data_IF_096554380980
#
_entry.id   IF_096554380980
#
_cell.length_a   1.000
_cell.length_b   1.000
_cell.length_c   1.000
_cell.angle_alpha   90.00
_cell.angle_beta   90.00
_cell.angle_gamma   90.00
#
_symmetry.space_group_name_H-M   'P 1'
#
loop_
_entity.id
_entity.type
_entity.pdbx_description
1 polymer ?
#
# COMPACT_ATOMS: atom_id res chain seq x y z
N UNK A 1 -0.59 8.75 26.02
CA UNK A 1 -0.40 8.40 25.17
C UNK A 1 -1.33 9.60 24.08
N UNK A 2 -0.49 10.81 23.58
CA UNK A 2 -1.41 11.13 22.42
C UNK A 2 -0.78 10.86 20.88
N UNK A 3 -1.96 9.94 21.04
CA UNK A 3 -2.20 9.92 19.13
C UNK A 3 -2.76 10.99 18.94
N UNK A 4 -1.39 11.52 17.68
CA UNK A 4 -2.23 12.88 16.82
C UNK A 4 -3.32 12.45 16.03
N UNK A 5 -4.01 13.65 15.48
CA UNK A 5 -5.01 13.80 14.86
C UNK A 5 -4.69 12.84 13.53
N UNK A 6 -5.15 11.58 13.22
CA UNK A 6 -5.53 10.92 12.05
C UNK A 6 -5.95 11.07 11.43
N UNK A 7 -5.35 11.39 9.30
CA UNK A 7 -5.83 11.66 8.67
C UNK A 7 -6.01 10.42 7.44
N UNK A 8 -7.44 9.79 7.21
CA UNK A 8 -7.20 8.71 6.26
C UNK A 8 -7.62 8.85 5.13
N UNK A 9 -7.33 8.73 3.87
CA UNK A 9 -7.89 8.90 2.94
C UNK A 9 -8.88 7.58 2.51
N UNK A 10 -10.47 7.66 2.24
CA UNK A 10 -11.36 7.05 2.47
C UNK A 10 -11.39 6.29 1.00
N UNK A 11 -10.32 6.82 -0.05
CA UNK A 11 -10.02 6.12 -1.32
C UNK A 11 -9.43 4.99 -1.22
N UNK A 12 -8.43 5.49 -0.91
CA UNK A 12 -6.89 4.54 -0.88
C UNK A 12 -6.53 3.64 0.23
N UNK A 13 -7.39 4.16 1.35
CA UNK A 13 -7.10 3.62 2.63
C UNK A 13 -5.60 4.36 3.65
N UNK A 14 -4.58 4.94 2.92
CA UNK A 14 -3.95 5.56 3.05
C UNK A 14 -3.73 6.56 4.54
N UNK A 15 -3.15 6.20 5.35
CA UNK A 15 -3.08 7.09 6.53
C UNK A 15 -1.82 8.32 7.00
N UNK A 16 -2.43 9.33 6.84
CA UNK A 16 -1.41 10.17 6.93
C UNK A 16 -1.64 10.34 8.98
N UNK A 17 -0.59 10.08 9.54
CA UNK A 17 -0.33 10.19 10.79
C UNK A 17 0.08 11.66 11.55
N UNK A 18 -0.07 12.79 12.25
CA UNK A 18 0.70 14.33 12.00
C UNK A 18 1.69 13.47 12.92
N UNK A 19 2.96 13.90 12.52
CA UNK A 19 3.64 13.82 13.42
C UNK A 19 4.28 15.04 14.30
N UNK A 20 4.59 14.18 15.45
CA UNK A 20 4.94 15.63 16.55
C UNK A 20 5.50 16.10 16.21
N UNK A 21 5.41 17.25 16.83
CA UNK A 21 6.41 18.51 16.80
C UNK A 21 7.99 17.80 17.05
N UNK A 22 8.08 17.52 18.48
CA UNK A 22 9.76 16.71 18.74
C UNK A 22 10.00 15.38 18.04
N UNK A 23 9.30 14.64 16.84
CA UNK A 23 9.76 13.58 15.73
C UNK A 23 10.38 14.81 14.45
N UNK A 24 9.28 16.18 14.27
CA UNK A 24 10.03 16.87 13.22
C UNK A 24 11.05 17.59 13.82
N UNK A 25 11.25 18.23 15.01
CA UNK A 25 12.70 18.38 15.40
C UNK A 25 13.61 17.46 15.50
N UNK A 26 13.59 15.63 15.80
CA UNK A 26 14.55 14.84 15.61
C UNK A 26 15.00 14.42 14.14
N UNK A 27 14.14 14.88 13.27
CA UNK A 27 14.36 14.55 11.59
C UNK A 27 15.72 15.72 11.18
N UNK A 28 15.62 16.85 11.92
CA UNK A 28 16.53 17.51 11.44
C UNK A 28 17.44 17.91 12.88
N UNK A 29 17.71 16.66 13.82
CA UNK A 29 18.68 16.81 14.65
C UNK A 29 18.43 17.21 15.70
N UNK A 30 17.34 17.83 16.28
CA UNK A 30 17.22 18.53 17.27
C UNK A 30 16.87 20.00 17.38
N UNK A 31 16.38 20.67 17.77
CA UNK A 31 15.84 21.98 17.61
C UNK A 31 16.71 23.20 17.09
N UNK A 32 18.13 22.87 17.15
CA UNK A 32 19.14 23.83 17.17
C UNK A 32 19.83 24.02 15.82
N UNK A 33 19.44 22.63 15.38
CA UNK A 33 19.92 22.44 13.92
C UNK A 33 18.45 22.33 13.34
N UNK A 34 17.54 22.47 13.34
CA UNK A 34 16.45 22.76 12.53
C UNK A 34 16.37 24.73 12.22
N UNK A 35 16.26 25.42 13.60
CA UNK A 35 16.72 26.66 13.91
C UNK A 35 18.11 27.16 12.87
N UNK A 36 19.21 26.59 12.81
CA UNK A 36 20.11 26.60 12.07
C UNK A 36 19.75 26.61 10.47
N UNK A 37 18.82 25.93 10.11
CA UNK A 37 18.66 25.45 8.93
C UNK A 37 17.22 26.14 8.10
N UNK A 38 16.52 27.02 8.93
CA UNK A 38 15.57 27.82 8.76
C UNK A 38 15.93 29.02 9.43
N UNK A 39 17.82 29.54 9.23
CA UNK A 39 18.16 30.86 9.17
C UNK A 39 17.83 31.02 10.93
N UNK A 40 17.85 30.88 11.89
CA UNK A 40 16.81 31.54 13.18
C UNK A 40 17.79 31.70 14.37
N UNK A 41 17.75 32.93 15.08
CA UNK A 41 19.17 33.32 16.37
C UNK A 41 18.12 31.93 17.47
N UNK A 42 19.33 31.52 17.84
CA UNK A 42 18.55 31.19 19.22
C UNK A 42 18.84 31.90 20.63
N UNK A 43 17.75 32.79 20.02
CA UNK A 43 16.81 33.66 21.18
C UNK A 43 15.46 33.02 22.10
N UNK A 44 14.73 33.73 22.80
CA UNK A 44 13.32 33.12 22.84
C UNK A 44 12.07 33.60 22.01
N UNK A 45 12.29 34.01 21.64
CA UNK A 45 11.73 34.66 20.13
C UNK A 45 11.84 33.63 19.12
N UNK A 46 13.08 33.34 18.70
CA UNK A 46 13.70 32.50 17.77
C UNK A 46 13.45 31.28 17.83
N UNK A 47 13.00 30.57 19.67
CA UNK A 47 12.58 29.39 19.68
C UNK A 47 10.54 29.52 19.09
N UNK A 48 10.08 30.12 19.41
CA UNK A 48 8.52 30.67 18.98
C UNK A 48 8.56 30.68 17.75
N UNK A 49 9.40 31.50 16.82
CA UNK A 49 9.31 31.30 15.66
C UNK A 49 9.58 30.27 14.85
N UNK A 50 10.60 29.55 15.32
CA UNK A 50 10.65 27.47 15.10
C UNK A 50 9.79 27.19 15.10
N UNK A 51 8.83 27.18 16.09
CA UNK A 51 8.05 26.25 16.61
C UNK A 51 6.53 27.13 15.60
N UNK A 52 6.56 28.28 15.09
CA UNK A 52 5.53 28.14 14.37
C UNK A 52 5.42 27.85 12.57
N UNK A 53 7.03 27.91 12.59
CA UNK A 53 7.23 27.09 11.26
C UNK A 53 7.21 25.60 11.06
N UNK A 54 7.70 25.06 12.46
CA UNK A 54 6.91 23.72 12.61
C UNK A 54 5.25 23.69 12.25
N UNK A 55 4.68 24.62 13.06
CA UNK A 55 2.87 24.32 12.41
C UNK A 55 2.89 24.19 11.03
N UNK A 56 3.46 25.40 10.92
CA UNK A 56 3.11 25.76 9.23
C UNK A 56 3.51 24.88 8.53
N UNK A 57 4.78 23.87 8.66
CA UNK A 57 5.22 22.36 7.90
C UNK A 57 4.23 21.74 7.72
N UNK A 58 3.35 21.31 8.97
CA UNK A 58 2.77 20.11 9.43
C UNK A 58 1.36 20.36 8.86
N UNK A 59 1.01 22.14 8.94
CA UNK A 59 -0.04 22.34 7.59
C UNK A 59 0.01 22.55 6.86
N UNK A 60 1.19 22.43 6.03
CA UNK A 60 1.15 22.31 4.71
C UNK A 60 1.31 20.87 4.32
N UNK A 61 2.10 19.77 4.57
CA UNK A 61 2.13 18.55 4.97
C UNK A 61 0.58 18.07 4.74
N UNK A 62 -0.16 18.80 5.56
CA UNK A 62 -1.51 18.25 5.48
C UNK A 62 -2.52 18.29 4.45
N UNK A 63 -2.78 19.60 4.10
CA UNK A 63 -2.82 20.57 2.97
C UNK A 63 -2.35 19.29 1.53
N UNK A 64 -1.26 19.40 1.22
CA UNK A 64 -0.86 18.50 0.29
C UNK A 64 -1.23 17.00 0.55
N UNK A 65 -1.00 16.28 1.45
CA UNK A 65 -1.67 15.42 1.59
C UNK A 65 -3.71 15.10 1.10
N UNK A 66 -4.17 16.16 1.64
CA UNK A 66 -5.90 16.48 1.23
C UNK A 66 -5.69 16.62 -0.32
N UNK A 67 -5.17 17.55 -0.79
CA UNK A 67 -5.18 17.82 -2.34
C UNK A 67 -4.32 16.59 -2.90
N UNK A 68 -3.49 15.58 -2.56
CA UNK A 68 -2.84 14.57 -3.28
C UNK A 68 -4.48 13.73 -3.54
N UNK A 69 -5.06 13.35 -2.15
CA UNK A 69 -6.12 12.38 -2.17
C UNK A 69 -7.44 13.47 -2.38
N UNK A 70 -7.53 14.40 -3.11
CA UNK A 70 -8.79 15.29 -3.20
C UNK A 70 -9.83 14.54 -4.56
N UNK A 71 -8.73 14.49 -5.23
CA UNK A 71 -10.06 12.76 -6.19
C UNK A 71 -9.40 11.73 -6.35
N UNK A 72 -8.74 11.13 -5.10
CA UNK A 72 -8.66 9.74 -5.13
C UNK A 72 -10.07 9.35 -5.03
N UNK A 73 -10.41 9.20 -6.00
CA UNK A 73 -11.61 7.56 -6.56
C UNK A 73 -10.71 6.60 -6.84
N UNK A 74 -10.46 6.04 -5.25
CA UNK A 74 -10.08 4.80 -5.08
C UNK A 74 -11.44 4.36 -4.86
N UNK A 75 -11.97 4.03 -5.60
CA UNK A 75 -13.01 3.10 -5.16
C UNK A 75 -11.92 1.42 -5.15
N UNK A 76 -12.15 0.65 -4.53
CA UNK A 76 -11.57 -0.37 -4.48
C UNK A 76 -11.11 -1.27 -6.15
N UNK A 77 -10.75 -0.39 -7.24
CA UNK A 77 -10.53 -0.70 -8.46
C UNK A 77 -9.56 -1.72 -8.07
N UNK A 78 -9.67 -3.02 -8.52
CA UNK A 78 -9.17 -3.87 -8.52
C UNK A 78 -9.45 -4.76 -7.10
N UNK A 79 -10.34 -4.92 -6.10
CA UNK A 79 -10.67 -5.95 -5.98
C UNK A 79 -10.52 -6.84 -7.49
N UNK A 80 -9.95 -8.05 -7.58
CA UNK A 80 -9.85 -8.72 -8.60
C UNK A 80 -10.81 -9.88 -7.99
N UNK A 81 -12.31 -9.52 -7.68
CA UNK A 81 -13.63 -9.88 -7.16
C UNK A 81 -14.15 -10.08 -8.54
N UNK A 82 -14.28 -11.30 -9.04
CA UNK A 82 -15.24 -11.39 -9.93
C UNK A 82 -16.93 -12.22 -9.67
N UNK A 83 -17.89 -11.81 -9.86
CA UNK A 83 -19.06 -11.87 -9.05
C UNK A 83 -19.92 -12.30 -10.69
N UNK A 84 -20.35 -14.53 -10.36
CA UNK A 84 -21.56 -14.41 -11.00
C UNK A 84 -22.58 -13.90 -10.63
N UNK A 85 -23.25 -13.27 -11.49
CA UNK A 85 -24.61 -12.57 -11.97
C UNK A 85 -25.66 -13.49 -11.32
N UNK A 86 -25.57 -14.52 -11.51
CA UNK A 86 -26.82 -15.36 -11.79
C UNK A 86 -26.52 -15.92 -10.18
N UNK A 87 -25.50 -17.03 -9.47
CA UNK A 87 -25.84 -17.41 -8.36
C UNK A 87 -24.76 -16.22 -7.46
N UNK A 88 -24.87 -15.18 -7.57
CA UNK A 88 -23.90 -14.07 -6.70
C UNK A 88 -22.51 -14.88 -6.09
N UNK A 89 -22.23 -15.92 -6.84
CA UNK A 89 -20.54 -16.39 -6.02
C UNK A 89 -19.37 -15.43 -6.39
N UNK A 90 -18.75 -15.46 -5.57
CA UNK A 90 -17.16 -14.33 -6.37
C UNK A 90 -16.05 -15.02 -6.00
N UNK A 91 -15.46 -15.02 -7.06
CA UNK A 91 -14.03 -14.93 -7.51
C UNK A 91 -13.32 -14.52 -6.84
N UNK A 92 -12.75 -14.91 -6.32
CA UNK A 92 -10.90 -13.84 -5.58
C UNK A 92 -9.99 -14.52 -5.95
N UNK A 93 -9.21 -13.27 -6.43
CA UNK A 93 -7.78 -13.90 -6.72
C UNK A 93 -6.77 -14.24 -5.56
N UNK A 94 -6.30 -15.82 -5.70
CA UNK A 94 -5.39 -16.48 -5.06
C UNK A 94 -4.01 -15.41 -4.95
N UNK A 95 -3.67 -14.91 -4.21
CA UNK A 95 -2.26 -14.60 -3.88
C UNK A 95 -1.80 -15.65 -4.61
N UNK A 96 -0.29 -15.22 -5.17
CA UNK A 96 0.75 -16.13 -5.49
C UNK A 96 1.58 -16.62 -4.25
N UNK A 97 1.24 -16.09 -3.15
CA UNK A 97 1.99 -16.31 -2.14
C UNK A 97 1.20 -17.84 -1.34
N UNK A 98 0.03 -17.64 -1.98
CA UNK A 98 -0.94 -19.01 -1.14
C UNK A 98 -0.70 -19.92 -2.38
N UNK A 99 -0.42 -19.69 -3.55
CA UNK A 99 -0.01 -21.09 -4.79
C UNK A 99 1.12 -21.71 -4.14
N UNK A 100 2.42 -20.69 -4.06
CA UNK A 100 3.62 -21.47 -3.63
C UNK A 100 3.42 -22.30 -2.16
N UNK A 101 2.32 -22.02 -1.76
CA UNK A 101 2.52 -22.52 -0.34
C UNK A 101 1.97 -23.72 -0.44
N UNK A 102 1.03 -24.18 -1.42
CA UNK A 102 0.28 -25.34 -1.71
C UNK A 102 1.37 -26.13 -2.03
N UNK A 103 2.56 -25.58 -3.13
CA UNK A 103 3.82 -26.64 -3.35
C UNK A 103 4.84 -26.65 -2.27
N UNK A 104 4.15 -26.16 -0.98
CA UNK A 104 5.86 -26.09 0.22
C UNK A 104 6.14 -24.96 -0.15
N UNK A 105 6.55 -24.19 -0.82
CA UNK A 105 7.27 -22.68 -0.96
C UNK A 105 7.84 -22.69 -2.72
N UNK A 106 8.57 -21.37 -2.76
CA UNK A 106 8.93 -21.04 -4.32
C UNK A 106 9.91 -22.19 -4.70
N UNK A 107 10.77 -22.50 -3.60
CA UNK A 107 11.76 -23.68 -4.09
C UNK A 107 11.44 -24.66 -4.61
N UNK A 108 9.86 -25.83 -3.90
CA UNK A 108 9.41 -26.91 -3.91
C UNK A 108 8.34 -26.73 -5.68
N UNK A 109 7.98 -25.43 -5.42
CA UNK A 109 7.34 -24.74 -6.78
C UNK A 109 8.07 -25.13 -7.73
N UNK A 110 9.17 -24.21 -7.78
CA UNK A 110 10.57 -24.10 -9.26
C UNK A 110 10.67 -26.19 -9.52
N UNK A 111 10.87 -26.71 -8.48
CA UNK A 111 11.33 -28.04 -8.45
C UNK A 111 9.81 -28.74 -9.20
N UNK A 112 9.03 -28.60 -8.99
CA UNK A 112 7.74 -29.53 -9.52
C UNK A 112 7.35 -28.97 -10.96
N UNK A 113 7.84 -27.87 -11.12
CA UNK A 113 7.51 -27.49 -12.53
C UNK A 113 9.33 -27.60 -13.25
N UNK A 114 10.73 -28.15 -13.08
CA UNK A 114 11.61 -28.63 -13.93
C UNK A 114 12.22 -27.09 -13.78
N UNK A 115 12.53 -26.26 -13.33
CA UNK A 115 12.99 -24.85 -13.05
C UNK A 115 14.59 -24.78 -12.27
N UNK A 116 15.29 -24.15 -12.59
CA UNK A 116 16.39 -23.83 -11.80
C UNK A 116 16.43 -22.82 -10.66
N UNK A 117 16.90 -23.08 -9.71
CA UNK A 117 17.25 -21.95 -9.01
C UNK A 117 18.25 -20.95 -9.01
N UNK A 118 17.62 -20.29 -10.28
CA UNK A 118 18.62 -18.80 -10.43
C UNK A 118 17.59 -17.47 -11.28
N UNK A 119 18.28 -16.72 -11.11
CA UNK A 119 17.56 -15.10 -11.47
C UNK A 119 16.34 -15.59 -12.91
N UNK A 120 16.72 -16.06 -13.79
CA UNK A 120 15.63 -16.65 -14.59
C UNK A 120 14.50 -17.70 -14.18
N UNK A 121 15.53 -18.30 -13.39
CA UNK A 121 13.89 -19.35 -13.34
C UNK A 121 12.89 -18.64 -12.10
N UNK A 122 13.47 -17.67 -11.92
CA UNK A 122 12.29 -17.02 -10.43
C UNK A 122 11.12 -16.34 -11.41
N UNK A 123 12.03 -15.57 -12.47
CA UNK A 123 10.81 -14.51 -13.28
C UNK A 123 9.71 -15.52 -14.37
N UNK A 124 10.53 -17.28 -14.65
CA UNK A 124 9.67 -17.74 -15.30
C UNK A 124 8.61 -18.51 -14.11
N UNK A 125 9.03 -18.66 -12.73
CA UNK A 125 8.31 -19.16 -12.17
C UNK A 125 7.03 -18.29 -11.78
N UNK A 126 7.69 -17.27 -11.52
CA UNK A 126 5.98 -16.19 -11.39
C UNK A 126 5.17 -15.90 -12.60
N UNK A 127 5.63 -16.63 -13.86
CA UNK A 127 5.02 -16.12 -15.18
C UNK A 127 3.89 -17.38 -15.10
N UNK A 128 4.29 -18.56 -14.66
CA UNK A 128 3.55 -20.14 -14.26
C UNK A 128 2.44 -19.83 -13.17
N UNK A 129 2.94 -18.71 -12.30
CA UNK A 129 2.08 -18.68 -11.09
C UNK A 129 1.08 -17.66 -11.82
N UNK A 130 1.19 -16.07 -12.93
CA UNK A 130 0.06 -15.73 -13.03
C UNK A 130 -0.58 -16.72 -14.00
N UNK A 131 -0.09 -17.59 -15.05
CA UNK A 131 -1.08 -17.98 -15.97
C UNK A 131 -1.85 -19.59 -15.22
N UNK A 132 -0.99 -19.45 -13.75
CA UNK A 132 -2.58 -20.43 -13.13
C UNK A 132 -3.52 -19.36 -12.53
N UNK A 133 -3.30 -18.47 -12.07
CA UNK A 133 -4.50 -17.36 -11.70
C UNK A 133 -5.36 -17.10 -12.77
N UNK A 134 -4.39 -16.87 -14.29
CA UNK A 134 -5.76 -16.76 -14.95
C UNK A 134 -6.71 -17.94 -15.58
N UNK A 135 -6.12 -18.98 -15.38
CA UNK A 135 -6.69 -20.40 -15.61
C UNK A 135 -7.81 -20.35 -14.72
N UNK A 136 -7.65 -20.17 -13.79
CA UNK A 136 -8.33 -20.54 -12.46
C UNK A 136 -9.48 -19.63 -12.47
N UNK A 137 -9.18 -18.15 -12.87
CA UNK A 137 -10.54 -16.83 -13.39
C UNK A 137 -11.03 -17.71 -14.45
N UNK A 138 -10.70 -18.05 -15.48
CA UNK A 138 -11.19 -18.68 -16.81
C UNK A 138 -12.20 -19.96 -16.54
N UNK A 139 -11.30 -21.22 -15.68
CA UNK A 139 -12.14 -21.86 -15.39
C UNK A 139 -13.62 -21.60 -14.46
N UNK A 140 -13.35 -20.35 -13.42
CA UNK A 140 -14.30 -19.93 -12.60
C UNK A 140 -15.99 -19.19 -13.75
N UNK A 141 -15.03 -18.52 -15.26
CA UNK A 141 -16.22 -18.25 -15.87
C UNK A 141 -16.74 -19.25 -16.76
N UNK A 142 -16.00 -20.26 -16.84
CA UNK A 142 -16.58 -21.64 -17.93
C UNK A 142 -17.85 -22.42 -16.95
N UNK A 143 -17.42 -22.62 -15.48
CA UNK A 143 -18.43 -23.10 -14.65
C UNK A 143 -19.49 -22.05 -14.38
N UNK A 144 -19.58 -21.38 -14.51
CA UNK A 144 -20.25 -20.34 -14.04
C UNK A 144 -21.28 -19.82 -15.49
N UNK A 145 -21.08 -19.67 -16.43
CA UNK A 145 -21.42 -19.81 -18.39
C UNK A 145 -22.68 -20.34 -18.36
N UNK A 146 -22.97 -22.03 -17.51
CA UNK A 146 -23.57 -22.67 -17.31
C UNK A 146 -24.83 -21.94 -15.87
N UNK A 147 -24.53 -21.17 -15.02
CA UNK A 147 -25.64 -21.13 -14.33
C UNK A 147 -26.75 -20.39 -14.99
N UNK A 148 -27.10 -20.23 -15.97
CA UNK A 148 -28.25 -19.34 -16.67
C UNK A 148 -29.18 -20.81 -17.22
N UNK A 149 -28.74 -22.26 -16.73
CA UNK A 149 -29.48 -23.31 -17.37
C UNK A 149 -29.80 -24.48 -16.65
N UNK A 150 -30.04 -23.62 -14.85
CA UNK A 150 -30.77 -24.28 -14.08
C UNK A 150 -32.30 -23.65 -13.69
#
# INVERSE_FOLDING_TARGET
>A
MAWGDELRCEGCGEIWVEPSKNSLKKSFGGMHKFMAAVGLRRTPDGYEQANLIIDSLIDFARKSFRMEHQNCSYTSSESDEERCEVCGEIWVEPSKNSIKKSFGGMHNFMRSHGLKCQPGGYKEANLIIDNMIAQDREDFRMDHQNCWCL
#
